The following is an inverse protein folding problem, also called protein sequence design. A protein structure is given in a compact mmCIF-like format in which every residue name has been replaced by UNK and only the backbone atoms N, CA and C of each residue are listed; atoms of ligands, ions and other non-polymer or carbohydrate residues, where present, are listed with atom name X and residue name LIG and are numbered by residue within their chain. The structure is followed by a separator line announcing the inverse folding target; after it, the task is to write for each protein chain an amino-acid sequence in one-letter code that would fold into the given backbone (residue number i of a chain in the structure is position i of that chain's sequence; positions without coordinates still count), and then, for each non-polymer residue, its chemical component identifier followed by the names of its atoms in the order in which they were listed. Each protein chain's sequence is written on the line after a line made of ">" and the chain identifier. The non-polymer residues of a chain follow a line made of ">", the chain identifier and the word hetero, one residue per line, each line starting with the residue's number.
data_IF_263458411718
#
_entry.id   IF_263458411718
#
_cell.length_a   1.000
_cell.length_b   1.000
_cell.length_c   1.000
_cell.angle_alpha   90.00
_cell.angle_beta   90.00
_cell.angle_gamma   90.00
#
_symmetry.space_group_name_H-M   'P 1'
#
loop_
_entity.id
_entity.type
_entity.pdbx_description
1 polymer ?
#
# COMPACT_ATOMS: atom_id res chain seq x y z
N UNK A 1 -23.15 -25.49 29.79
CA UNK A 1 -23.07 -25.99 28.43
C UNK A 1 -23.70 -24.68 27.80
N UNK A 2 -24.47 -23.91 28.21
CA UNK A 2 -24.84 -23.07 27.57
C UNK A 2 -23.87 -21.27 27.37
N UNK A 3 -22.99 -21.50 28.17
CA UNK A 3 -22.06 -20.55 28.20
C UNK A 3 -20.75 -20.84 27.36
N UNK A 4 -20.57 -22.08 27.45
CA UNK A 4 -19.75 -22.67 26.25
C UNK A 4 -19.61 -22.49 24.47
N UNK A 5 -21.38 -22.57 24.61
CA UNK A 5 -21.41 -22.40 22.99
C UNK A 5 -21.46 -21.18 22.65
N UNK A 6 -21.94 -19.91 23.60
CA UNK A 6 -21.70 -19.01 23.68
C UNK A 6 -20.60 -18.18 22.96
N UNK A 7 -18.80 -19.06 23.88
CA UNK A 7 -18.09 -18.79 23.68
C UNK A 7 -17.43 -19.03 22.51
N UNK A 8 -17.92 -20.50 22.30
CA UNK A 8 -17.26 -20.68 20.96
C UNK A 8 -18.15 -20.01 19.52
N UNK A 9 -19.29 -19.24 19.72
CA UNK A 9 -20.05 -18.35 18.03
C UNK A 9 -19.51 -17.28 18.34
N UNK A 10 -19.12 -16.81 19.55
CA UNK A 10 -18.05 -15.29 19.62
C UNK A 10 -16.74 -15.59 18.77
N UNK A 11 -16.29 -16.45 19.43
CA UNK A 11 -14.70 -16.94 18.66
C UNK A 11 -14.62 -17.30 16.63
N UNK A 12 -16.00 -17.67 16.66
CA UNK A 12 -16.12 -18.06 14.83
C UNK A 12 -16.33 -16.76 14.64
N UNK A 13 -17.19 -15.71 15.22
CA UNK A 13 -17.76 -14.61 14.59
C UNK A 13 -16.28 -13.66 14.29
N UNK A 14 -15.42 -13.56 15.10
CA UNK A 14 -13.99 -12.93 15.31
C UNK A 14 -13.20 -12.90 14.29
N UNK A 15 -13.21 -14.30 14.24
CA UNK A 15 -12.26 -14.74 13.06
C UNK A 15 -12.55 -14.68 11.96
N UNK A 16 -14.16 -14.96 11.52
CA UNK A 16 -14.44 -14.34 10.26
C UNK A 16 -14.32 -13.34 9.74
N UNK A 17 -15.01 -12.21 11.04
CA UNK A 17 -14.50 -11.16 10.41
C UNK A 17 -13.09 -10.56 10.09
N UNK A 18 -12.18 -11.15 11.23
CA UNK A 18 -10.64 -11.33 10.28
C UNK A 18 -10.00 -11.74 9.17
N UNK A 19 -10.60 -12.32 8.92
CA UNK A 19 -10.61 -13.22 7.60
C UNK A 19 -11.01 -12.04 6.37
N UNK A 20 -12.24 -11.77 6.60
CA UNK A 20 -12.93 -10.61 5.62
C UNK A 20 -11.88 -9.40 5.54
N UNK A 21 -11.51 -8.76 6.58
CA UNK A 21 -10.50 -7.95 6.54
C UNK A 21 -8.84 -8.60 6.18
N UNK A 22 -8.58 -10.09 6.16
CA UNK A 22 -7.35 -10.14 5.16
C UNK A 22 -7.91 -10.25 3.97
N UNK A 23 -9.31 -10.38 3.53
CA UNK A 23 -9.71 -10.91 2.41
C UNK A 23 -8.94 -9.27 1.68
N UNK A 24 -9.77 -8.41 2.36
CA UNK A 24 -9.82 -6.62 1.69
C UNK A 24 -8.39 -6.32 1.55
N UNK A 25 -7.49 -6.41 2.84
CA UNK A 25 -6.08 -5.92 2.47
C UNK A 25 -5.60 -6.61 1.19
N UNK A 26 -5.57 -7.92 1.25
CA UNK A 26 -5.17 -8.94 -0.27
C UNK A 26 -5.68 -8.06 -1.73
N UNK A 27 -6.85 -8.01 -1.48
CA UNK A 27 -7.05 -7.54 -2.83
C UNK A 27 -6.65 -5.49 -3.09
N UNK A 28 -6.46 -5.07 -1.51
CA UNK A 28 -5.98 -3.47 -1.53
C UNK A 28 -4.60 -3.72 -2.05
N UNK A 29 -3.77 -4.82 -1.70
CA UNK A 29 -2.38 -4.99 -1.92
C UNK A 29 -2.79 -5.01 -3.76
N UNK A 30 -3.25 -6.38 -3.94
CA UNK A 30 -3.20 -6.09 -5.29
C UNK A 30 -3.55 -4.78 -5.87
N UNK A 31 -4.66 -4.22 -5.80
CA UNK A 31 -4.80 -2.98 -6.49
C UNK A 31 -3.56 -2.00 -6.52
N UNK A 32 -2.84 -1.66 -5.10
CA UNK A 32 -1.98 -0.86 -4.95
C UNK A 32 -0.70 -0.84 -5.76
N UNK A 33 -0.50 -2.75 -6.33
CA UNK A 33 1.11 -2.94 -6.86
C UNK A 33 0.42 -2.98 -8.79
N UNK A 34 -0.88 -3.13 -8.61
CA UNK A 34 -0.36 -3.16 -10.11
C UNK A 34 -1.07 -1.62 -10.38
N UNK A 35 -1.55 -0.36 -9.83
CA UNK A 35 -1.37 0.93 -9.82
C UNK A 35 -0.07 1.33 -9.79
N UNK A 36 0.55 1.28 -8.66
CA UNK A 36 2.23 1.89 -9.04
C UNK A 36 2.80 1.01 -10.07
N UNK A 37 2.53 0.29 -10.73
CA UNK A 37 3.28 -0.57 -12.13
C UNK A 37 2.88 0.30 -13.12
N UNK A 38 1.22 0.73 -13.24
CA UNK A 38 1.08 1.45 -14.55
C UNK A 38 1.29 2.69 -14.14
N UNK A 39 1.71 3.60 -13.14
CA UNK A 39 2.36 4.88 -13.13
C UNK A 39 3.29 4.96 -13.39
N UNK A 40 4.12 4.15 -12.80
CA UNK A 40 5.48 3.88 -13.37
C UNK A 40 5.68 3.90 -15.05
N UNK A 41 4.78 3.08 -15.61
CA UNK A 41 5.02 3.00 -17.25
C UNK A 41 4.37 4.31 -17.50
N UNK A 42 3.72 4.99 -17.10
CA UNK A 42 3.27 6.28 -17.28
C UNK A 42 4.25 7.31 -17.48
N UNK A 43 4.87 7.30 -16.31
CA UNK A 43 6.11 8.20 -15.69
C UNK A 43 7.48 8.34 -17.16
N UNK A 44 7.28 7.20 -16.95
CA UNK A 44 8.52 6.85 -18.01
C UNK A 44 7.69 6.31 -19.98
N UNK A 45 6.70 6.52 -19.95
CA UNK A 45 6.62 7.27 -21.32
C UNK A 45 5.81 9.00 -21.92
N UNK A 46 5.93 9.59 -20.23
CA UNK A 46 6.19 10.98 -20.06
C UNK A 46 7.71 11.70 -20.62
N UNK A 47 8.90 10.86 -19.99
CA UNK A 47 9.79 10.91 -20.26
C UNK A 47 10.32 10.43 -21.49
N UNK A 48 9.76 9.57 -22.39
CA UNK A 48 9.97 9.08 -23.88
C UNK A 48 9.41 10.16 -24.40
N UNK A 49 8.15 10.71 -24.50
CA UNK A 49 7.58 11.80 -25.09
C UNK A 49 8.55 13.08 -25.14
N UNK A 50 8.85 13.28 -23.87
CA UNK A 50 9.49 14.67 -23.80
C UNK A 50 10.82 14.68 -24.53
N UNK A 51 11.64 13.10 -24.63
CA UNK A 51 12.36 13.11 -25.40
C UNK A 51 12.50 13.30 -27.05
N UNK A 52 11.30 12.67 -27.59
CA UNK A 52 10.75 12.46 -28.63
C UNK A 52 10.30 14.05 -29.11
N UNK A 53 9.55 14.72 -28.41
CA UNK A 53 9.26 16.00 -28.70
C UNK A 53 10.66 17.18 -28.37
N UNK A 54 11.36 17.15 -28.00
CA UNK A 54 13.02 17.72 -27.80
C UNK A 54 13.69 17.31 -29.39
N UNK A 55 13.89 15.99 -29.68
CA UNK A 55 14.53 15.65 -31.17
C UNK A 55 13.54 16.42 -32.05
N UNK A 56 12.59 16.69 -31.77
CA UNK A 56 11.86 16.97 -33.28
C UNK A 56 11.62 18.71 -33.13
N UNK A 57 11.84 19.32 -31.89
CA UNK A 57 12.69 20.81 -31.80
C UNK A 57 14.26 21.14 -32.38
N UNK A 58 15.07 20.07 -31.82
CA UNK A 58 16.08 20.68 -32.32
C UNK A 58 16.44 20.40 -34.31
N UNK A 59 15.63 19.06 -34.45
CA UNK A 59 15.56 19.63 -36.33
C UNK A 59 14.69 20.58 -36.72
N UNK A 60 13.45 20.74 -36.05
CA UNK A 60 12.92 21.99 -36.75
C UNK A 60 13.94 23.10 -36.35
N UNK A 61 14.91 23.01 -35.50
CA UNK A 61 16.03 24.93 -34.88
C UNK A 61 17.00 23.92 -35.98
N UNK A 62 17.70 23.37 -36.19
CA UNK A 62 18.84 23.07 -37.42
C UNK A 62 18.57 23.46 -38.64
N UNK A 63 16.90 23.29 -39.27
CA UNK A 63 16.24 23.62 -40.41
C UNK A 63 16.17 24.56 -40.43
N UNK A 64 15.68 25.27 -39.37
CA UNK A 64 15.57 26.85 -39.40
C UNK A 64 16.99 27.70 -40.20
N UNK A 65 16.37 28.57 -41.19
CA UNK A 65 17.46 28.93 -41.58
C UNK A 65 17.94 30.43 -40.57
N UNK A 66 19.53 31.01 -40.72
CA UNK A 66 19.82 31.53 -39.65
C UNK A 66 19.24 33.32 -40.29
N UNK A 67 19.10 32.96 -41.44
CA UNK A 67 18.32 34.54 -42.14
C UNK A 67 17.16 34.50 -41.79
N UNK A 68 16.14 33.55 -41.38
CA UNK A 68 14.69 33.67 -41.29
C UNK A 68 13.90 34.05 -40.44
N UNK A 69 13.45 34.92 -40.73
CA UNK A 69 12.85 35.75 -39.02
C UNK A 69 12.37 35.06 -37.46
N UNK A 70 12.31 35.72 -36.87
CA UNK A 70 11.71 34.92 -35.17
C UNK A 70 12.61 33.69 -34.75
N UNK A 71 14.13 33.84 -35.51
CA UNK A 71 14.83 32.38 -35.29
C UNK A 71 14.73 32.51 -33.45
N UNK A 72 15.33 33.57 -33.28
CA UNK A 72 15.51 33.53 -31.55
C UNK A 72 14.34 33.34 -30.79
N UNK A 73 12.93 33.71 -31.18
CA UNK A 73 11.43 33.56 -30.96
C UNK A 73 11.24 31.69 -30.86
N UNK A 74 11.48 31.38 -31.85
CA UNK A 74 11.49 29.85 -32.23
C UNK A 74 12.54 28.50 -30.94
N UNK A 75 13.57 29.56 -30.86
CA UNK A 75 14.41 28.81 -30.08
C UNK A 75 14.09 29.14 -28.50
N UNK A 76 13.37 30.67 -27.87
CA UNK A 76 12.86 30.68 -27.16
C UNK A 76 11.77 29.87 -26.85
N UNK A 77 10.68 29.41 -27.40
CA UNK A 77 9.71 28.58 -27.64
C UNK A 77 10.30 27.17 -27.21
N UNK A 78 11.39 26.22 -27.75
CA UNK A 78 11.69 25.56 -27.55
C UNK A 78 12.15 25.31 -26.16
N UNK A 79 13.06 26.11 -25.49
CA UNK A 79 13.42 26.32 -24.01
C UNK A 79 12.34 26.31 -23.04
N UNK A 80 11.19 26.86 -23.26
CA UNK A 80 10.01 27.33 -22.80
C UNK A 80 9.34 25.77 -22.66
N UNK A 81 9.33 24.66 -24.20
CA UNK A 81 8.68 23.81 -24.09
C UNK A 81 9.66 22.82 -23.04
N UNK A 82 11.04 22.88 -23.06
CA UNK A 82 11.38 22.09 -22.22
C UNK A 82 11.78 21.90 -20.77
N UNK A 83 11.14 23.56 -20.22
CA UNK A 83 10.89 23.44 -18.81
C UNK A 83 9.85 23.50 -18.90
N UNK A 84 8.39 23.15 -19.32
CA UNK A 84 7.20 22.80 -19.35
C UNK A 84 7.61 21.08 -19.13
N UNK A 85 8.35 20.46 -20.07
CA UNK A 85 8.55 19.10 -19.79
C UNK A 85 9.90 18.36 -18.68
N UNK A 86 10.16 19.54 -18.13
CA UNK A 86 10.99 19.06 -16.78
C UNK A 86 10.52 18.93 -15.62
N UNK A 87 9.34 20.15 -15.69
CA UNK A 87 8.59 20.42 -14.46
C UNK A 87 7.29 19.22 -13.96
N UNK A 88 6.86 19.12 -15.38
CA UNK A 88 5.90 17.99 -15.85
C UNK A 88 6.53 17.05 -14.81
N UNK A 89 7.99 16.66 -15.59
CA UNK A 89 8.44 15.03 -15.28
C UNK A 89 8.73 15.24 -13.26
N UNK A 90 9.01 15.92 -12.70
CA UNK A 90 9.36 16.30 -11.78
C UNK A 90 7.93 15.90 -10.68
N UNK A 91 6.96 16.94 -10.97
CA UNK A 91 5.75 17.02 -10.44
C UNK A 91 5.06 15.30 -10.34
N UNK A 92 4.92 14.75 -11.81
CA UNK A 92 5.03 12.66 -11.92
C UNK A 92 5.80 12.29 -11.15
N UNK A 93 6.74 12.75 -10.81
CA UNK A 93 7.93 11.76 -9.91
C UNK A 93 7.89 11.94 -8.32
N UNK A 94 7.48 13.32 -8.32
CA UNK A 94 7.65 13.87 -6.90
C UNK A 94 6.18 13.75 -6.01
N UNK A 95 4.85 14.27 -6.82
CA UNK A 95 3.51 14.42 -6.36
C UNK A 95 2.97 12.94 -6.43
N UNK A 96 3.44 12.38 -7.57
CA UNK A 96 1.98 10.94 -7.62
C UNK A 96 3.35 10.20 -7.48
N UNK A 97 4.30 9.42 -7.95
CA UNK A 97 5.43 8.25 -7.80
C UNK A 97 5.58 8.12 -6.44
N UNK A 98 6.00 9.36 -5.51
CA UNK A 98 6.36 8.99 -4.51
C UNK A 98 5.52 8.64 -3.36
N UNK A 99 4.22 9.20 -2.91
CA UNK A 99 3.18 9.10 -2.74
C UNK A 99 2.86 7.37 -2.67
N UNK A 100 2.73 7.17 -3.73
CA UNK A 100 2.11 5.50 -3.86
C UNK A 100 3.41 4.31 -3.45
N UNK A 101 4.97 5.02 -3.73
CA UNK A 101 5.46 4.00 -2.87
C UNK A 101 5.74 3.87 -1.82
N UNK A 102 5.21 5.05 -0.89
CA UNK A 102 5.28 5.02 0.04
C UNK A 102 3.76 4.40 0.95
N UNK A 103 2.74 4.70 0.16
CA UNK A 103 1.55 3.78 0.48
C UNK A 103 1.80 2.00 0.10
N UNK A 104 2.81 1.80 -0.77
CA UNK A 104 3.13 0.54 -1.23
C UNK A 104 3.65 -0.55 -0.13
N UNK A 105 4.63 0.52 0.59
CA UNK A 105 5.80 0.01 1.57
C UNK A 105 5.54 -0.30 2.97
N UNK A 106 3.80 0.01 2.95
CA UNK A 106 3.09 -0.34 4.39
C UNK A 106 2.77 -1.77 4.31
N UNK A 107 2.23 -2.48 2.71
CA UNK A 107 2.03 -3.79 2.97
C UNK A 107 2.48 -5.10 3.12
N UNK A 108 3.87 -4.90 2.95
CA UNK A 108 5.08 -5.91 3.31
C UNK A 108 5.09 -6.40 5.18
N UNK A 109 5.00 -5.13 5.99
CA UNK A 109 5.09 -4.83 7.03
C UNK A 109 3.73 -5.71 8.36
N UNK A 110 2.45 -5.12 7.25
CA UNK A 110 1.63 -5.70 7.70
C UNK A 110 0.87 -7.02 7.57
N UNK A 111 1.37 -7.70 6.29
CA UNK A 111 1.71 -9.17 6.17
C UNK A 111 2.53 -10.16 6.54
N UNK A 112 3.46 -9.49 7.21
CA UNK A 112 4.72 -10.04 8.26
C UNK A 112 3.99 -10.72 9.46
N UNK A 113 2.61 -8.97 9.90
CA UNK A 113 2.43 -9.12 11.55
C UNK A 113 0.94 -10.23 11.13
N UNK A 114 0.34 -10.11 9.72
CA UNK A 114 -0.51 -11.27 9.72
C UNK A 114 -0.38 -12.57 10.00
N UNK A 115 0.65 -12.87 9.29
CA UNK A 115 1.33 -14.50 9.53
C UNK A 115 2.11 -14.37 10.75
N UNK A 116 2.40 -13.54 11.36
CA UNK A 116 2.62 -13.62 12.84
C UNK A 116 1.42 -13.93 13.56
N UNK A 117 0.82 -13.35 13.65
CA UNK A 117 -0.94 -13.70 14.18
C UNK A 117 -1.08 -15.33 13.71
N UNK A 118 -1.31 -15.97 12.81
CA UNK A 118 -1.16 -17.10 12.43
C UNK A 118 -0.52 -18.21 13.03
N UNK A 119 0.43 -18.02 13.36
CA UNK A 119 1.48 -18.32 14.21
C UNK A 119 1.20 -18.34 15.37
N UNK A 120 0.93 -17.42 16.06
CA UNK A 120 0.63 -16.89 17.96
C UNK A 120 -0.58 -17.30 17.69
N UNK A 121 -1.63 -17.74 16.99
CA UNK A 121 -2.80 -18.74 16.65
C UNK A 121 -2.55 -20.45 17.39
N UNK A 122 -1.63 -20.75 16.54
CA UNK A 122 -1.18 -22.47 16.36
C UNK A 122 -1.06 -22.28 17.68
N UNK A 123 0.10 -21.63 18.28
CA UNK A 123 0.90 -21.89 19.78
C UNK A 123 -0.08 -21.43 20.73
N UNK A 124 -1.00 -21.03 20.96
CA UNK A 124 -2.41 -20.44 22.16
C UNK A 124 -3.29 -21.11 21.24
N UNK A 125 -3.55 -22.31 20.34
CA UNK A 125 -4.49 -23.04 20.39
C UNK A 125 -3.96 -25.04 21.06
N UNK A 126 -2.65 -24.76 20.77
CA UNK A 126 -1.54 -25.77 21.25
C UNK A 126 -1.62 -25.78 22.58
N UNK A 127 -1.65 -24.45 23.60
CA UNK A 127 -1.43 -24.32 24.84
C UNK A 127 -2.43 -24.80 25.24
N UNK A 128 -3.28 -24.28 24.75
CA UNK A 128 -5.24 -24.32 25.18
C UNK A 128 -5.36 -26.44 25.54
N UNK A 129 -5.02 -26.94 24.19
CA UNK A 129 -5.14 -28.32 24.24
C UNK A 129 -4.21 -29.11 25.50
N UNK A 130 -3.44 -28.68 25.74
CA UNK A 130 -2.21 -29.26 26.96
C UNK A 130 -3.30 -28.79 28.15
N UNK A 131 -3.47 -27.88 28.38
CA UNK A 131 -4.23 -27.24 29.65
C UNK A 131 -5.24 -28.14 29.87
N UNK A 132 -6.17 -28.08 28.70
CA UNK A 132 -7.62 -28.99 28.92
C UNK A 132 -7.15 -30.22 29.15
N UNK A 133 -5.99 -30.94 28.58
CA UNK A 133 -5.64 -32.49 28.63
C UNK A 133 -5.15 -32.87 30.54
N UNK A 134 -4.04 -31.51 31.10
CA UNK A 134 -3.85 -31.81 32.20
C UNK A 134 -5.28 -31.66 33.09
N UNK A 135 -6.15 -30.93 33.05
CA UNK A 135 -6.88 -30.54 33.64
C UNK A 135 -8.45 -31.65 33.66
N UNK A 136 -8.30 -32.66 32.21
CA UNK A 136 -9.26 -33.96 32.14
C UNK A 136 -8.30 -35.31 32.96
N UNK A 137 -7.11 -35.10 33.44
CA UNK A 137 -6.44 -36.42 33.73
C UNK A 137 -6.70 -36.53 35.35
N UNK A 138 -7.05 -37.98 35.26
CA UNK A 138 -7.61 -38.90 36.59
C UNK A 138 -6.71 -38.80 37.46
N UNK A 139 -4.82 -38.72 36.79
CA UNK A 139 -4.20 -38.14 37.88
C UNK A 139 -3.45 -36.84 37.98
N UNK A 140 -4.21 -36.43 38.90
CA UNK A 140 -4.19 -34.88 39.27
C UNK A 140 -2.90 -34.10 39.81
N UNK A 141 -2.23 -33.41 39.22
CA UNK A 141 -1.15 -33.25 39.28
C UNK A 141 -0.88 -31.86 39.44
N UNK A 142 -0.68 -31.08 40.42
CA UNK A 142 -1.02 -29.60 40.89
C UNK A 142 -0.08 -28.66 40.33
N UNK A 143 1.31 -29.25 40.46
CA UNK A 143 2.00 -28.31 39.62
C UNK A 143 2.02 -28.64 38.06
N UNK A 144 2.08 -29.63 37.31
CA UNK A 144 1.57 -29.76 35.96
C UNK A 144 0.84 -28.70 35.36
N UNK A 145 -0.57 -28.93 36.24
CA UNK A 145 -1.21 -28.16 35.67
C UNK A 145 -1.20 -26.62 36.66
N UNK A 146 -0.53 -26.38 36.80
CA UNK A 146 -0.40 -24.80 37.00
C UNK A 146 0.91 -23.98 36.05
N UNK A 147 1.34 -25.11 35.88
CA UNK A 147 2.93 -24.67 34.86
C UNK A 147 1.57 -24.83 33.35
N UNK A 148 1.03 -25.56 32.68
CA UNK A 148 0.00 -25.54 31.71
C UNK A 148 -0.85 -24.38 31.63
N UNK A 149 -1.20 -23.94 32.83
CA UNK A 149 -2.21 -22.88 32.70
C UNK A 149 -1.53 -22.02 32.49
N UNK A 150 -0.16 -21.05 33.28
CA UNK A 150 0.49 -20.22 33.12
C UNK A 150 1.18 -19.98 31.56
N UNK A 151 1.35 -21.60 30.97
CA UNK A 151 1.86 -21.41 29.71
C UNK A 151 1.01 -20.79 29.04
N UNK A 152 -0.41 -21.72 28.86
CA UNK A 152 -2.02 -21.05 28.27
C UNK A 152 -1.90 -19.58 28.64
N UNK A 153 -1.82 -19.05 29.75
CA UNK A 153 -1.70 -17.83 29.94
C UNK A 153 -1.02 -16.52 28.93
N UNK A 154 0.42 -16.84 29.10
CA UNK A 154 1.40 -16.36 28.23
C UNK A 154 1.08 -16.43 26.44
N UNK A 155 0.44 -17.59 26.03
CA UNK A 155 0.41 -17.60 24.49
C UNK A 155 -0.67 -17.09 23.75
N UNK A 156 -1.83 -16.76 24.97
CA UNK A 156 -2.79 -15.96 25.00
C UNK A 156 -2.62 -14.78 25.05
N UNK A 157 -1.82 -14.28 25.81
CA UNK A 157 -1.45 -12.59 25.79
C UNK A 157 -0.78 -12.21 24.83
N UNK A 158 0.62 -13.17 24.07
CA UNK A 158 1.18 -12.76 22.91
C UNK A 158 0.23 -12.74 21.73
N UNK A 159 -0.88 -14.04 21.69
CA UNK A 159 -1.35 -13.87 20.22
C UNK A 159 -2.84 -13.01 20.34
N UNK A 160 -3.15 -12.34 21.45
CA UNK A 160 -4.11 -11.08 21.54
C UNK A 160 -3.65 -9.93 21.61
N UNK A 161 -2.29 -9.40 22.15
CA UNK A 161 -1.40 -8.08 21.90
C UNK A 161 -1.55 -8.17 19.62
N UNK A 162 -1.05 -8.97 19.35
CA UNK A 162 -0.81 -8.95 17.63
C UNK A 162 -2.26 -9.49 17.37
N UNK A 163 -3.38 -9.84 17.78
CA UNK A 163 -4.33 -10.10 16.98
C UNK A 163 -5.03 -8.43 17.11
N UNK A 164 -5.10 -8.09 18.21
CA UNK A 164 -6.67 -6.44 18.49
C UNK A 164 -5.50 -5.75 18.15
N UNK A 165 -4.14 -5.42 17.83
CA UNK A 165 -3.30 -4.64 16.84
C UNK A 165 -3.92 -4.76 15.47
N UNK A 166 -3.86 -5.83 14.63
CA UNK A 166 -4.42 -6.07 13.60
C UNK A 166 -5.85 -5.79 13.10
N UNK A 167 -6.56 -5.97 14.31
CA UNK A 167 -8.44 -5.74 14.39
C UNK A 167 -8.63 -4.42 13.94
N UNK A 168 -7.36 -3.85 14.47
CA UNK A 168 -7.57 -1.62 14.68
C UNK A 168 -6.66 -1.67 12.82
N UNK A 169 -5.47 -2.31 12.81
CA UNK A 169 -4.99 -1.41 11.34
C UNK A 169 -5.84 -2.02 10.82
N UNK A 170 -6.10 -2.86 10.06
CA UNK A 170 -6.35 -3.64 8.86
C UNK A 170 -7.65 -2.70 8.23
N UNK A 171 -8.97 -2.64 8.76
CA UNK A 171 -9.94 -1.29 8.52
C UNK A 171 -9.55 -0.01 8.38
N UNK A 172 -8.62 0.24 8.77
CA UNK A 172 -8.23 1.80 9.12
C UNK A 172 -7.21 2.05 7.86
N UNK A 173 -6.48 0.82 7.26
CA UNK A 173 -5.74 0.80 6.08
C UNK A 173 -6.88 0.63 4.93
N UNK A 174 -7.59 -0.39 5.24
CA UNK A 174 -8.63 -0.24 4.72
C UNK A 174 -9.38 1.16 4.15
N UNK A 175 -9.86 1.78 5.26
CA UNK A 175 -11.01 3.21 5.07
C UNK A 175 -9.53 4.09 4.78
N UNK A 176 -8.64 4.33 4.50
CA UNK A 176 -7.13 5.00 3.97
C UNK A 176 -7.05 5.24 2.44
N UNK A 177 -7.87 3.64 1.74
CA UNK A 177 -7.55 3.61 0.32
C UNK A 177 -8.34 4.69 -0.30
N UNK A 178 -9.19 5.69 0.09
CA UNK A 178 -10.21 6.08 -0.41
C UNK A 178 -9.42 7.60 -0.82
N UNK A 179 -8.97 7.85 0.30
CA UNK A 179 -8.14 9.34 0.51
C UNK A 179 -6.59 9.08 -0.48
N UNK A 180 -6.17 8.14 0.05
CA UNK A 180 -4.69 7.59 -0.98
C UNK A 180 -5.23 7.89 -2.40
N UNK A 181 -6.63 7.30 -3.11
CA UNK A 181 -6.59 7.32 -4.44
C UNK A 181 -6.97 9.47 -5.14
N UNK A 182 -8.13 9.44 -4.14
CA UNK A 182 -8.33 11.17 -4.50
C UNK A 182 -6.99 11.83 -4.47
N UNK A 183 -6.23 11.94 -3.72
CA UNK A 183 -5.16 12.47 -3.69
C UNK A 183 -4.13 12.23 -5.07
N UNK A 184 -3.67 11.17 -5.15
CA UNK A 184 -2.95 10.62 -6.16
C UNK A 184 -3.32 10.81 -7.54
N UNK A 185 -4.29 10.98 -7.70
CA UNK A 185 -5.37 11.30 -8.91
C UNK A 185 -5.11 12.92 -9.15
N UNK A 186 -5.79 13.18 -8.50
CA UNK A 186 -6.06 14.68 -8.08
C UNK A 186 -4.67 15.52 -8.22
N UNK A 187 -3.65 14.99 -8.17
CA UNK A 187 -2.26 15.62 -8.15
C UNK A 187 -1.99 15.48 -9.51
N UNK A 188 -2.29 13.80 -10.11
CA UNK A 188 -2.37 13.64 -11.27
C UNK A 188 -2.72 14.52 -12.04
N UNK A 189 -3.75 14.70 -12.54
CA UNK A 189 -5.06 15.52 -13.03
C UNK A 189 -4.62 16.81 -13.35
N UNK A 190 -4.04 17.28 -12.30
CA UNK A 190 -3.82 19.35 -11.54
C UNK A 190 -2.89 18.88 -12.31
N UNK A 191 -1.47 17.97 -12.38
CA UNK A 191 -0.60 18.16 -13.27
C UNK A 191 -0.65 18.50 -14.32
N UNK A 192 -1.27 17.33 -15.06
CA UNK A 192 -1.69 16.92 -16.38
C UNK A 192 -2.18 19.03 -17.16
N UNK A 193 -3.46 18.85 -16.30
CA UNK A 193 -3.76 20.00 -16.71
C UNK A 193 -3.29 21.29 -16.83
N UNK A 194 -2.15 21.12 -15.98
CA UNK A 194 -1.07 22.74 -15.94
C UNK A 194 -0.46 22.27 -16.96
N UNK A 195 0.36 21.27 -16.92
CA UNK A 195 1.00 20.88 -18.75
C UNK A 195 0.64 21.49 -19.53
N UNK A 196 -0.62 20.87 -19.65
CA UNK A 196 -1.65 20.74 -21.09
C UNK A 196 -1.54 22.08 -21.30
N UNK A 197 -1.82 23.24 -20.54
CA UNK A 197 -2.17 24.51 -20.78
C UNK A 197 -1.25 25.22 -21.07
N UNK A 198 -0.04 25.40 -20.44
CA UNK A 198 1.28 26.30 -20.71
C UNK A 198 1.59 25.70 -21.33
N UNK A 199 1.36 23.99 -22.03
CA UNK A 199 2.38 23.84 -23.24
C UNK A 199 1.37 24.38 -24.74
N UNK A 200 0.26 24.46 -24.41
CA UNK A 200 -0.94 25.36 -25.44
C UNK A 200 -0.57 26.41 -25.70
N UNK A 201 0.32 27.13 -24.83
CA UNK A 201 0.81 28.56 -24.95
C UNK A 201 1.73 29.21 -25.56
N UNK A 202 2.66 28.01 -25.45
CA UNK A 202 3.74 28.23 -26.06
C UNK A 202 3.77 27.57 -27.64
#
# INVERSE_FOLDING_TARGET
>A
QFLQSIGKAEKSEKDETFQDYVGNFNNQQAAAVKLQKELKNYANSVKAMSLASKNLNDALTEAYGDDWPDKDEVRNSQDSMDLLWSDYQEKVTREVLSPVNTYQSQFPEVKQRIAKRGRKLVDYDAARHTLATAQQSKKRDDAKLQKAQDECQKAKKVYDDVNNGLMDELPALHDSRIGFYVSTFQALFSSEQRFHTDMSQV
#
